data_IF_390235858558
#
_entry.id   IF_390235858558
#
_cell.length_a   1.000
_cell.length_b   1.000
_cell.length_c   1.000
_cell.angle_alpha   90.00
_cell.angle_beta   90.00
_cell.angle_gamma   90.00
#
_symmetry.space_group_name_H-M   'P 1'
#
loop_
_entity.id
_entity.type
_entity.pdbx_description
1 polymer ?
#
# COMPACT_ATOMS: atom_id res chain seq x y z
N UNK A 1 12.35 -0.77 -10.02
CA UNK A 1 12.39 -0.86 -8.72
C UNK A 1 11.68 -2.54 -8.98
N UNK A 2 12.22 -3.65 -8.75
CA UNK A 2 11.86 -4.40 -9.00
C UNK A 2 10.85 -4.92 -7.64
N UNK A 3 9.74 -5.14 -7.43
CA UNK A 3 8.92 -5.77 -6.37
C UNK A 3 8.35 -7.11 -6.46
N UNK A 4 9.16 -8.09 -6.27
CA UNK A 4 8.97 -9.60 -6.27
C UNK A 4 9.36 -10.25 -4.56
N UNK A 5 9.90 -9.39 -4.03
CA UNK A 5 10.70 -10.14 -2.49
C UNK A 5 9.19 -10.87 -1.47
N UNK A 6 7.84 -9.83 -1.76
CA UNK A 6 7.13 -10.57 -0.92
C UNK A 6 6.06 -11.63 -1.47
N UNK A 7 6.48 -11.63 -3.27
CA UNK A 7 5.30 -12.65 -3.38
C UNK A 7 6.34 -14.01 -3.41
N UNK A 8 7.82 -13.70 -3.76
CA UNK A 8 8.18 -14.83 -3.73
C UNK A 8 8.67 -15.56 -2.25
N UNK A 9 8.49 -14.76 -1.28
CA UNK A 9 8.27 -15.18 0.13
C UNK A 9 6.62 -16.06 0.32
N UNK A 10 5.77 -15.57 -0.14
CA UNK A 10 4.61 -16.04 -0.29
C UNK A 10 4.52 -17.13 -0.78
N UNK A 11 5.34 -17.51 -1.88
CA UNK A 11 5.87 -18.84 -2.41
C UNK A 11 6.49 -19.81 -1.86
N UNK A 12 7.74 -19.58 -1.26
CA UNK A 12 8.11 -19.98 -0.30
C UNK A 12 7.73 -20.71 0.57
N UNK A 13 6.77 -20.40 1.09
CA UNK A 13 5.61 -20.92 2.38
C UNK A 13 4.88 -22.27 1.87
N UNK A 14 4.97 -22.76 -0.05
CA UNK A 14 4.77 -23.97 -0.15
C UNK A 14 3.19 -23.65 -0.76
N UNK A 15 3.05 -22.36 -1.16
CA UNK A 15 1.58 -22.57 -1.78
C UNK A 15 1.81 -22.44 -3.44
N UNK A 16 0.96 -23.29 -3.78
CA UNK A 16 0.59 -22.63 -5.09
C UNK A 16 -0.16 -21.77 -5.82
N UNK A 17 0.82 -21.43 -6.45
CA UNK A 17 0.06 -20.21 -7.92
C UNK A 17 -0.76 -20.60 -8.44
N UNK A 18 -1.99 -21.22 -7.75
CA UNK A 18 -3.06 -21.34 -8.81
C UNK A 18 -4.28 -20.10 -9.27
N UNK A 19 -3.50 -19.25 -8.43
CA UNK A 19 -4.62 -17.85 -8.86
C UNK A 19 -4.11 -16.87 -7.74
N UNK A 20 -3.89 -15.67 -8.72
CA UNK A 20 -2.92 -14.38 -8.48
C UNK A 20 -3.63 -13.65 -7.41
N UNK A 21 -4.93 -13.82 -7.26
CA UNK A 21 -5.69 -13.03 -6.16
C UNK A 21 -5.35 -13.77 -5.03
N UNK A 22 -5.33 -15.15 -4.86
CA UNK A 22 -4.82 -15.84 -3.66
C UNK A 22 -3.90 -15.20 -3.21
N UNK A 23 -2.72 -14.97 -3.60
CA UNK A 23 -1.34 -14.45 -3.33
C UNK A 23 -1.86 -13.62 -2.67
N UNK A 24 -2.50 -12.67 -3.43
CA UNK A 24 -2.58 -10.77 -2.85
C UNK A 24 -3.40 -11.01 -1.81
N UNK A 25 -4.46 -11.97 -1.25
CA UNK A 25 -5.07 -11.78 -0.18
C UNK A 25 -4.15 -12.37 0.78
N UNK A 26 -3.47 -13.00 0.62
CA UNK A 26 -2.20 -13.69 1.19
C UNK A 26 -1.69 -12.27 2.11
N UNK A 27 -1.34 -11.32 0.91
CA UNK A 27 -0.13 -10.82 1.49
C UNK A 27 -1.12 -9.49 2.12
N UNK A 28 -2.32 -8.99 1.83
CA UNK A 28 -2.83 -8.65 2.42
C UNK A 28 -3.29 -9.06 3.89
N UNK A 29 -3.31 -9.75 4.23
CA UNK A 29 -3.16 -10.30 5.58
C UNK A 29 -2.26 -10.17 6.42
N UNK A 30 -1.00 -10.82 5.51
CA UNK A 30 0.38 -11.06 6.71
C UNK A 30 1.01 -9.63 6.82
N UNK A 31 0.36 -8.70 5.94
CA UNK A 31 0.87 -7.05 6.18
C UNK A 31 -0.24 -6.74 7.19
N UNK A 32 -1.21 -6.78 7.00
CA UNK A 32 -2.35 -6.37 7.88
C UNK A 32 -1.20 -6.74 9.46
N UNK A 33 -1.22 -8.06 9.74
CA UNK A 33 -0.96 -8.84 10.85
C UNK A 33 0.45 -8.45 11.11
N UNK A 34 1.54 -8.54 10.66
CA UNK A 34 2.31 -7.48 10.97
C UNK A 34 3.35 -6.59 9.47
N UNK A 35 2.77 -5.48 9.35
CA UNK A 35 2.90 -4.62 8.92
C UNK A 35 4.74 -4.38 8.84
N UNK A 36 5.15 -4.01 7.70
CA UNK A 36 6.40 -3.21 7.74
C UNK A 36 6.43 -2.18 7.74
N UNK A 37 7.29 -1.57 8.01
CA UNK A 37 7.23 0.19 8.01
C UNK A 37 6.41 1.02 9.20
N UNK A 38 5.95 -0.36 9.90
CA UNK A 38 5.28 0.54 10.74
C UNK A 38 6.47 0.73 12.30
N UNK A 39 6.90 2.00 12.44
CA UNK A 39 7.57 2.62 13.18
C UNK A 39 7.64 4.13 13.53
N UNK A 40 8.60 5.18 13.63
CA UNK A 40 8.78 6.24 14.08
C UNK A 40 10.38 6.78 13.41
N UNK A 41 9.84 7.73 12.18
CA UNK A 41 11.02 8.25 11.89
C UNK A 41 11.52 9.27 12.57
N UNK A 42 13.34 9.13 13.04
CA UNK A 42 14.03 10.32 13.80
C UNK A 42 13.97 11.59 13.10
N UNK A 43 13.64 11.40 12.09
CA UNK A 43 13.52 12.87 10.93
C UNK A 43 11.95 12.91 10.19
N UNK A 44 11.87 13.82 10.03
CA UNK A 44 10.84 13.65 8.93
C UNK A 44 10.56 15.18 8.39
N UNK A 45 10.39 14.98 6.70
CA UNK A 45 10.22 16.33 6.31
C UNK A 45 8.51 16.80 6.28
N UNK A 46 7.69 15.83 6.33
CA UNK A 46 6.07 15.69 6.36
C UNK A 46 5.16 14.70 7.03
N UNK A 47 4.56 15.25 8.21
CA UNK A 47 3.75 14.20 8.83
C UNK A 47 2.43 14.30 8.65
N UNK A 48 1.52 13.09 8.43
CA UNK A 48 0.34 13.59 8.52
C UNK A 48 -0.70 12.40 8.72
N UNK A 49 -2.11 13.08 9.85
CA UNK A 49 -2.58 12.28 10.15
C UNK A 49 -4.02 11.85 9.54
N UNK A 50 -3.97 10.78 9.19
CA UNK A 50 -5.53 10.40 8.33
C UNK A 50 -6.20 8.94 9.85
N UNK A 51 -7.78 9.54 9.40
CA UNK A 51 -8.66 9.44 10.58
C UNK A 51 -9.92 8.90 9.83
N UNK A 52 -10.05 7.60 9.49
CA UNK A 52 -11.61 7.19 9.03
C UNK A 52 -12.39 6.75 10.57
N UNK A 53 -13.34 7.66 10.84
CA UNK A 53 -13.93 7.69 12.02
C UNK A 53 -15.18 6.49 12.02
N UNK A 54 -15.23 5.89 10.59
CA UNK A 54 -16.48 4.57 10.27
C UNK A 54 -15.43 3.24 10.58
N UNK A 55 -14.30 3.01 10.37
CA UNK A 55 -13.33 1.72 11.06
C UNK A 55 -12.73 2.24 12.35
N UNK A 56 -12.53 3.45 12.69
CA UNK A 56 -11.45 3.98 14.24
C UNK A 56 -10.21 3.52 13.14
N UNK A 57 -9.86 3.83 12.02
CA UNK A 57 -8.77 3.52 10.88
C UNK A 57 -7.98 5.13 11.99
N UNK A 58 -6.96 4.81 12.35
CA UNK A 58 -5.99 6.29 12.85
C UNK A 58 -4.03 5.95 12.29
N UNK A 59 -4.13 6.74 10.99
CA UNK A 59 -2.85 6.18 10.85
C UNK A 59 -2.12 7.88 10.58
N UNK A 60 -0.58 7.61 11.11
CA UNK A 60 0.03 8.49 11.46
C UNK A 60 1.23 8.16 10.13
N UNK A 61 0.85 9.04 8.75
CA UNK A 61 2.33 8.53 8.29
C UNK A 61 3.02 9.71 8.05
N UNK A 62 4.93 9.28 8.41
CA UNK A 62 5.44 9.78 8.10
C UNK A 62 6.71 10.21 6.77
N UNK A 63 7.40 11.32 6.56
CA UNK A 63 7.89 11.09 5.49
C UNK A 63 9.33 12.35 5.24
N UNK A 64 10.58 11.39 5.15
CA UNK A 64 11.26 12.01 4.48
C UNK A 64 11.65 12.40 3.03
N UNK A 65 12.20 13.39 2.62
CA UNK A 65 12.79 13.59 1.48
C UNK A 65 14.09 13.61 1.36
N UNK A 66 14.68 13.20 -0.08
CA UNK A 66 16.01 13.66 -0.41
C UNK A 66 15.75 14.62 -1.58
N UNK A 67 16.09 15.72 -1.85
CA UNK A 67 15.93 16.37 -2.71
C UNK A 67 14.00 16.34 -3.59
N UNK A 68 13.78 16.05 -4.71
CA UNK A 68 12.39 15.47 -5.03
C UNK A 68 12.37 13.86 -4.79
N UNK A 69 13.28 13.34 -4.29
CA UNK A 69 12.93 11.71 -4.38
C UNK A 69 11.79 11.46 -2.65
N UNK A 70 11.15 10.77 -2.42
CA UNK A 70 10.81 9.99 -1.28
C UNK A 70 12.43 8.90 -0.83
N UNK A 71 12.72 9.21 0.29
CA UNK A 71 13.88 8.85 0.60
C UNK A 71 13.76 7.55 1.88
N UNK A 72 12.41 7.56 2.61
CA UNK A 72 12.12 6.91 3.55
C UNK A 72 10.37 7.41 3.72
N UNK A 73 9.43 6.56 4.31
CA UNK A 73 8.30 6.85 4.51
C UNK A 73 8.14 5.48 5.98
N UNK A 74 7.32 5.80 6.70
CA UNK A 74 6.84 5.17 8.09
C UNK A 74 5.63 5.58 7.82
N UNK A 75 5.01 4.79 8.82
CA UNK A 75 3.51 4.72 9.48
C UNK A 75 3.54 4.71 11.19
N UNK A 76 2.48 4.87 11.77
CA UNK A 76 2.30 4.29 13.25
C UNK A 76 0.74 4.71 13.27
N UNK A 77 0.06 4.07 14.53
CA UNK A 77 -1.47 3.84 14.66
C UNK A 77 -1.87 2.75 14.93
N UNK A 78 -3.33 3.14 14.29
CA UNK A 78 -4.06 1.42 14.47
C UNK A 78 -5.23 1.48 13.20
N UNK A 79 -5.29 0.35 13.09
CA UNK A 79 -6.66 0.38 12.36
C UNK A 79 -6.94 -1.34 11.46
N UNK A 80 -7.92 -1.80 10.89
CA UNK A 80 -8.52 -2.59 10.34
C UNK A 80 -6.94 -3.15 9.92
N UNK A 81 -7.05 -4.52 8.94
CA UNK A 81 -5.95 -4.96 7.92
C UNK A 81 -5.30 -4.38 6.71
N UNK A 82 -6.87 -4.41 6.07
CA UNK A 82 -7.12 -3.69 5.06
C UNK A 82 -6.25 -1.97 5.22
N UNK A 83 -6.29 -1.21 6.20
CA UNK A 83 -5.83 0.14 6.12
C UNK A 83 -4.46 -0.16 6.61
N UNK A 84 -3.90 -1.15 7.73
CA UNK A 84 -2.67 -1.16 7.80
C UNK A 84 -1.80 -2.18 6.94
N UNK A 85 -2.57 -2.89 5.76
CA UNK A 85 -1.88 -3.51 4.53
C UNK A 85 -1.48 -2.25 3.44
N UNK A 86 -2.62 -2.17 3.41
CA UNK A 86 -2.34 -0.99 1.88
C UNK A 86 -1.25 0.12 2.64
N UNK A 87 -1.15 0.99 3.83
CA UNK A 87 -0.52 1.50 4.08
C UNK A 87 0.86 1.13 3.27
N UNK A 88 1.33 0.04 4.15
CA UNK A 88 2.60 -0.56 3.98
C UNK A 88 3.03 -0.91 2.71
N UNK A 89 2.11 -1.48 1.76
CA UNK A 89 2.30 -1.78 0.68
C UNK A 89 2.58 -0.46 -0.40
N UNK A 90 1.99 0.54 0.50
CA UNK A 90 2.25 1.73 -0.95
C UNK A 90 3.14 2.41 -0.47
N UNK A 91 3.72 2.14 0.63
CA UNK A 91 4.57 2.97 1.32
C UNK A 91 6.16 2.03 0.45
N UNK A 92 5.38 0.45 0.37
CA UNK A 92 6.84 -0.24 -0.41
C UNK A 92 7.11 0.07 -1.80
N UNK A 93 5.99 0.46 -2.60
CA UNK A 93 5.99 1.36 -4.07
C UNK A 93 6.43 2.52 -3.76
N UNK A 94 6.23 3.59 -3.10
CA UNK A 94 6.70 4.91 -2.86
C UNK A 94 8.04 5.02 -2.81
N UNK A 95 8.52 4.25 -2.19
CA UNK A 95 9.89 4.76 -1.46
C UNK A 95 10.69 4.61 -2.59
N UNK A 96 11.58 5.74 -3.01
CA UNK A 96 12.50 5.52 -3.48
C UNK A 96 12.12 6.23 -4.84
N UNK A 97 10.64 6.75 -5.01
CA UNK A 97 10.44 7.15 -6.40
C UNK A 97 10.46 8.61 -6.26
N UNK A 98 9.97 9.50 -7.21
CA UNK A 98 10.08 10.73 -7.37
C UNK A 98 8.80 11.51 -6.64
N UNK A 99 8.52 12.61 -6.36
CA UNK A 99 7.59 13.45 -5.82
C UNK A 99 6.23 13.54 -6.43
N UNK A 100 6.67 13.68 -8.12
CA UNK A 100 5.74 13.54 -9.44
C UNK A 100 5.32 12.02 -9.71
N UNK A 101 6.13 11.17 -9.51
CA UNK A 101 5.53 9.75 -9.55
C UNK A 101 5.04 9.11 -8.59
N UNK A 102 5.50 9.32 -7.24
CA UNK A 102 4.73 8.96 -6.26
C UNK A 102 2.77 9.65 -6.50
N UNK A 103 2.34 11.07 -6.52
CA UNK A 103 1.33 11.61 -7.06
C UNK A 103 0.69 11.15 -8.20
N UNK A 104 1.70 10.44 -9.53
CA UNK A 104 0.88 9.64 -10.55
C UNK A 104 0.24 8.10 -9.82
N UNK A 105 1.48 7.48 -8.88
CA UNK A 105 1.01 6.06 -8.91
C UNK A 105 -0.49 6.35 -7.42
N UNK A 106 -0.27 7.71 -6.71
CA UNK A 106 -1.70 7.50 -5.80
C UNK A 106 -2.96 8.04 -6.58
N UNK A 107 -2.91 8.47 -7.68
CA UNK A 107 -3.56 8.78 -8.18
C UNK A 107 -4.47 7.54 -9.03
N UNK A 108 -3.30 6.85 -9.86
CA UNK A 108 -4.24 5.89 -10.92
C UNK A 108 -4.83 4.69 -9.12
N UNK A 109 -3.84 4.37 -8.47
CA UNK A 109 -4.53 3.74 -7.14
C UNK A 109 -5.52 4.23 -7.09
N UNK A 110 -6.29 5.28 -6.32
CA UNK A 110 -7.41 5.76 -6.41
C UNK A 110 -8.54 5.83 -7.14
N UNK A 111 -7.80 5.93 -8.29
CA UNK A 111 -8.97 5.56 -9.69
C UNK A 111 -9.08 4.07 -10.01
N UNK A 112 -8.22 3.54 -9.54
CA UNK A 112 -8.82 2.02 -9.55
C UNK A 112 -9.70 1.12 -8.41
N UNK A 113 -9.29 1.77 -7.69
CA UNK A 113 -10.09 1.47 -5.92
C UNK A 113 -11.63 2.17 -6.46
N UNK A 114 -11.79 3.30 -6.83
CA UNK A 114 -12.98 3.89 -7.53
C UNK A 114 -13.90 3.37 -8.71
N UNK A 115 -13.09 2.10 -9.75
CA UNK A 115 -13.60 1.84 -10.58
C UNK A 115 -13.15 2.87 -11.60
N UNK A 116 -12.88 3.72 -11.75
CA UNK A 116 -12.29 4.94 -12.51
C UNK A 116 -11.71 4.66 -13.87
N UNK A 117 -10.55 3.81 -13.29
CA UNK A 117 -10.01 3.23 -14.55
C UNK A 117 -9.69 1.64 -14.55
N UNK A 118 -9.92 1.39 -15.64
CA UNK A 118 -9.45 -0.37 -16.23
C UNK A 118 -8.74 -0.58 -16.84
N UNK A 119 -7.59 0.58 -17.24
CA UNK A 119 -6.39 0.28 -18.33
C UNK A 119 -5.46 -0.67 -17.31
N UNK A 120 -4.87 -1.56 -17.66
CA UNK A 120 -4.04 -2.49 -17.00
C UNK A 120 -2.61 -1.74 -17.67
N UNK A 121 -2.58 -0.90 -18.53
CA UNK A 121 -1.16 -0.27 -18.70
C UNK A 121 -0.94 0.36 -17.36
N UNK A 122 -1.87 1.78 -17.01
CA UNK A 122 -2.01 2.01 -15.90
C UNK A 122 -1.73 1.44 -14.53
N UNK A 123 -2.27 0.43 -14.17
CA UNK A 123 -2.66 -0.49 -13.15
C UNK A 123 -1.42 -1.16 -12.87
N UNK A 124 -0.44 -1.54 -14.02
CA UNK A 124 0.36 -2.23 -13.85
C UNK A 124 1.69 -1.47 -12.99
N UNK A 125 1.44 -0.26 -12.96
CA UNK A 125 2.44 0.88 -12.49
C UNK A 125 2.65 0.58 -10.92
N UNK A 126 1.29 -0.12 -10.33
CA UNK A 126 0.86 -0.06 -9.02
C UNK A 126 1.59 -0.97 -8.70
N UNK A 127 2.22 -1.81 -9.26
CA UNK A 127 3.38 -3.17 -8.35
C UNK A 127 2.35 -3.89 -7.53
N UNK A 128 2.53 -4.21 -6.40
CA UNK A 128 1.61 -5.03 -5.30
C UNK A 128 0.69 -4.16 -5.03
N UNK A 129 0.50 -2.40 -5.33
CA UNK A 129 -0.70 -2.72 -4.81
C UNK A 129 -2.00 -2.49 -5.79
N UNK A 130 -1.79 -3.21 -6.50
CA UNK A 130 -3.03 -4.39 -7.63
C UNK A 130 -3.35 -5.51 -6.23
N UNK A 131 -2.91 -5.46 -5.67
CA UNK A 131 -3.44 -6.34 -4.53
C UNK A 131 -4.95 -5.81 -3.96
N UNK A 132 -5.16 -4.62 -3.93
CA UNK A 132 -5.95 -4.05 -3.51
C UNK A 132 -7.04 -3.61 -4.86
N UNK A 133 -6.80 -4.32 -5.86
CA UNK A 133 -8.11 -4.26 -6.66
C UNK A 133 -9.67 -5.06 -6.16
N UNK A 134 -9.73 -5.75 -5.80
CA UNK A 134 -10.86 -6.24 -5.21
C UNK A 134 -11.30 -5.93 -4.41
N UNK A 135 -10.72 -4.39 -3.69
CA UNK A 135 -11.54 -4.03 -2.36
C UNK A 135 -12.54 -3.05 -2.75
N UNK A 136 -12.33 -2.41 -4.69
CA UNK A 136 -13.60 -2.05 -4.86
C UNK A 136 -15.30 -2.77 -4.96
N UNK A 137 -14.94 -3.50 -4.70
CA UNK A 137 -16.06 -4.89 -4.73
C UNK A 137 -16.80 -5.04 -3.63
N UNK A 138 -16.09 -3.63 -2.31
CA UNK A 138 -16.24 -4.18 -1.00
C UNK A 138 -16.40 -2.42 -0.60
N UNK A 139 -17.73 -1.70 -0.60
CA UNK A 139 -17.80 -0.39 -0.40
C UNK A 139 -17.25 -0.23 1.04
N UNK A 140 -17.88 -0.76 1.47
CA UNK A 140 -17.66 -0.29 3.31
C UNK A 140 -15.96 -0.42 3.58
N UNK A 141 -15.14 -1.42 2.48
CA UNK A 141 -14.06 -1.31 2.83
C UNK A 141 -13.18 -0.24 1.91
N UNK A 142 -13.77 0.49 0.97
CA UNK A 142 -12.99 1.33 0.19
C UNK A 142 -12.21 2.63 0.89
N UNK A 143 -13.08 2.67 1.75
CA UNK A 143 -12.91 4.28 2.85
C UNK A 143 -11.67 3.51 3.64
N UNK A 144 -11.19 2.38 4.00
CA UNK A 144 -10.11 2.03 4.54
C UNK A 144 -9.03 1.96 3.97
#
# INVERSE_FOLDING_TARGET
>A
MRYLPNIEKIKLKGKKMSNLDEIYNEMIMEYGMNPPHKEELKECDFCELGHNPNCGDEIKLELKLNGDKIEKMAFTGHGCAISQSSTAIMIDVLEGKTIKEAKEIIKTFIEMIKRETTSEKKIKKLEDAIAFRNVSNMPARVKC
#
